data_IF_268554969007
#
_entry.id   IF_268554969007
#
_cell.length_a   1.000
_cell.length_b   1.000
_cell.length_c   1.000
_cell.angle_alpha   90.00
_cell.angle_beta   90.00
_cell.angle_gamma   90.00
#
_symmetry.space_group_name_H-M   'P 1'
#
loop_
_entity.id
_entity.type
_entity.pdbx_description
1 polymer ?
#
# COMPACT_ATOMS: atom_id res chain seq x y z
N UNK A 1 2.49 -12.99 14.56
CA UNK A 1 3.96 -12.65 14.61
C UNK A 1 4.49 -14.20 14.79
N UNK A 2 5.28 -14.37 13.53
CA UNK A 2 6.48 -15.39 13.34
C UNK A 2 6.85 -15.51 14.40
N UNK A 3 6.95 -16.19 15.32
CA UNK A 3 8.12 -16.28 16.78
C UNK A 3 9.72 -16.97 15.69
N UNK A 4 10.25 -16.32 16.07
CA UNK A 4 11.41 -17.49 15.43
C UNK A 4 11.93 -17.80 16.92
N UNK A 5 11.87 -19.36 16.87
CA UNK A 5 12.55 -19.67 18.07
C UNK A 5 13.82 -20.39 17.91
N UNK A 6 14.28 -19.25 17.91
CA UNK A 6 15.75 -18.94 18.04
C UNK A 6 16.46 -20.07 18.77
N UNK A 7 17.25 -20.50 18.27
CA UNK A 7 18.19 -21.62 18.91
C UNK A 7 19.02 -20.28 19.36
N UNK A 8 20.27 -20.80 20.57
CA UNK A 8 21.26 -19.77 20.74
C UNK A 8 22.24 -19.64 20.05
N UNK A 9 22.66 -21.15 19.26
CA UNK A 9 23.53 -21.52 18.60
C UNK A 9 23.47 -20.32 17.03
N UNK A 10 22.37 -20.19 16.84
CA UNK A 10 22.30 -19.43 15.48
C UNK A 10 22.12 -18.18 15.35
N UNK A 11 21.33 -17.78 16.75
CA UNK A 11 21.75 -16.31 17.26
C UNK A 11 23.29 -15.71 17.00
N UNK A 12 23.81 -16.49 17.65
CA UNK A 12 25.27 -16.60 17.97
C UNK A 12 26.36 -16.04 16.24
N UNK A 13 25.48 -17.14 15.48
CA UNK A 13 26.24 -17.13 14.26
C UNK A 13 25.75 -15.67 13.58
N UNK A 14 24.56 -15.36 13.89
CA UNK A 14 24.29 -13.82 13.41
C UNK A 14 25.26 -12.77 13.74
N UNK A 15 25.10 -12.97 15.28
CA UNK A 15 25.68 -11.77 15.88
C UNK A 15 27.78 -11.77 15.51
N UNK A 16 27.95 -12.97 15.55
CA UNK A 16 29.22 -13.30 14.51
C UNK A 16 29.37 -12.44 13.66
N UNK A 17 28.76 -12.36 12.70
CA UNK A 17 28.11 -11.83 11.30
C UNK A 17 28.55 -10.47 11.61
N UNK A 18 27.57 -9.81 12.08
CA UNK A 18 27.33 -8.21 13.02
C UNK A 18 28.87 -7.84 13.66
N UNK A 19 29.47 -8.70 14.08
CA UNK A 19 30.56 -8.26 14.91
C UNK A 19 31.82 -7.65 13.93
N UNK A 20 31.89 -8.60 12.89
CA UNK A 20 33.19 -8.59 11.74
C UNK A 20 32.85 -6.82 10.92
N UNK A 21 31.31 -6.29 11.00
CA UNK A 21 31.38 -5.23 10.53
C UNK A 21 32.03 -3.68 11.18
N UNK A 22 32.50 -2.77 9.95
CA UNK A 22 32.88 -1.78 10.97
C UNK A 22 32.26 -0.76 11.41
N UNK A 23 32.52 0.30 12.16
CA UNK A 23 32.10 1.24 12.89
C UNK A 23 31.22 1.72 12.83
N UNK A 24 31.18 2.75 11.23
CA UNK A 24 29.95 3.16 10.19
C UNK A 24 28.74 2.07 9.88
N UNK A 25 29.24 0.84 9.56
CA UNK A 25 28.45 0.01 8.80
C UNK A 25 27.20 -0.25 10.50
N UNK A 26 28.05 -1.11 11.22
CA UNK A 26 27.31 -1.08 12.86
C UNK A 26 26.56 -0.21 12.91
N UNK A 27 26.89 1.60 13.19
CA UNK A 27 25.92 2.61 13.53
C UNK A 27 24.88 3.29 12.66
N UNK A 28 24.89 2.38 10.80
CA UNK A 28 23.90 2.78 10.34
C UNK A 28 23.01 1.61 10.63
N UNK A 29 23.37 0.34 10.84
CA UNK A 29 22.64 -0.74 11.34
C UNK A 29 21.53 -0.52 11.93
N UNK A 30 22.45 0.03 13.36
CA UNK A 30 21.07 0.27 14.56
C UNK A 30 20.23 1.85 14.05
N UNK A 31 20.63 2.67 13.31
CA UNK A 31 19.48 3.30 12.83
C UNK A 31 18.55 2.64 11.81
N UNK A 32 18.66 2.29 11.36
CA UNK A 32 17.83 1.28 10.62
C UNK A 32 16.76 0.44 11.47
N UNK A 33 17.40 -0.54 12.03
CA UNK A 33 16.85 -1.36 13.25
C UNK A 33 15.78 -0.25 14.46
N UNK A 34 16.10 0.75 14.72
CA UNK A 34 15.52 1.36 15.23
C UNK A 34 14.69 2.49 14.69
N UNK A 35 14.41 2.42 13.38
CA UNK A 35 13.69 2.83 12.30
C UNK A 35 12.46 2.17 12.23
N UNK A 36 13.09 0.55 12.23
CA UNK A 36 12.22 -0.17 11.37
C UNK A 36 11.28 -0.67 13.08
N UNK A 37 11.42 -0.42 14.16
CA UNK A 37 10.30 -0.74 15.37
C UNK A 37 9.54 0.54 15.60
N UNK A 38 9.80 1.74 14.89
CA UNK A 38 8.97 2.93 14.45
C UNK A 38 8.41 2.26 13.93
N UNK A 39 7.16 2.02 13.56
CA UNK A 39 6.00 1.80 13.11
C UNK A 39 5.54 2.89 12.54
N UNK A 40 5.98 3.80 11.76
CA UNK A 40 5.32 5.22 11.31
C UNK A 40 4.21 4.49 9.84
N UNK A 41 2.97 4.69 10.38
CA UNK A 41 1.78 4.79 9.56
C UNK A 41 2.17 5.89 8.32
N UNK A 42 2.61 5.16 7.07
CA UNK A 42 2.80 6.10 5.95
C UNK A 42 1.25 6.80 6.10
N UNK A 43 0.72 7.56 5.90
CA UNK A 43 -0.98 8.14 5.59
C UNK A 43 -0.81 7.98 4.16
N UNK A 44 -0.90 6.66 3.47
CA UNK A 44 -1.05 6.87 2.30
C UNK A 44 -2.27 7.63 1.62
N UNK A 45 -1.89 8.71 0.59
CA UNK A 45 -3.25 9.07 0.42
C UNK A 45 -3.65 8.21 -1.09
N UNK A 46 -5.10 8.34 -0.70
CA UNK A 46 -5.62 7.52 -1.61
C UNK A 46 -5.52 8.08 -2.90
N UNK A 47 -4.81 9.54 -3.56
CA UNK A 47 -5.35 9.76 -4.91
C UNK A 47 -3.65 9.07 -5.36
N UNK A 48 -2.85 8.62 -4.46
CA UNK A 48 -1.96 7.92 -5.53
C UNK A 48 -1.76 6.68 -5.09
N UNK A 49 -2.91 5.78 -4.93
CA UNK A 49 -3.01 4.46 -5.28
C UNK A 49 -3.00 4.42 -6.97
N UNK A 50 -2.99 2.98 -7.05
CA UNK A 50 -2.84 2.32 -8.54
C UNK A 50 -4.20 1.87 -8.77
N UNK A 51 -4.69 2.98 -9.81
CA UNK A 51 -5.86 2.81 -10.76
C UNK A 51 -7.06 3.80 -9.48
N UNK A 52 -6.20 5.05 -9.13
CA UNK A 52 -7.36 6.33 -8.53
C UNK A 52 -7.47 6.56 -9.68
N UNK A 53 -8.98 6.70 -9.29
CA UNK A 53 -9.76 7.65 -10.85
C UNK A 53 -9.37 9.03 -10.63
N UNK A 54 -8.95 9.49 -11.80
CA UNK A 54 -8.06 10.88 -12.28
C UNK A 54 -9.54 11.37 -13.25
N UNK A 55 -10.31 12.36 -12.58
CA UNK A 55 -11.04 13.20 -13.43
C UNK A 55 -11.15 14.53 -13.14
N UNK A 56 -11.42 15.53 -14.12
CA UNK A 56 -11.75 16.81 -13.99
C UNK A 56 -13.17 17.34 -13.61
N UNK A 57 -14.00 16.43 -13.97
CA UNK A 57 -15.53 16.47 -14.12
C UNK A 57 -16.07 16.46 -12.98
N UNK A 58 -16.72 17.84 -12.51
CA UNK A 58 -17.55 17.69 -11.27
C UNK A 58 -18.61 16.96 -11.11
N UNK A 59 -19.37 16.25 -10.02
CA UNK A 59 -19.86 15.43 -9.49
C UNK A 59 -21.25 15.66 -10.61
N UNK A 60 -21.47 16.87 -10.63
CA UNK A 60 -22.88 17.43 -11.41
C UNK A 60 -22.81 16.87 -12.74
N UNK A 61 -21.59 17.24 -13.82
CA UNK A 61 -21.29 16.24 -14.66
C UNK A 61 -21.33 15.21 -15.27
N UNK A 62 -20.88 14.16 -14.04
CA UNK A 62 -20.76 12.99 -13.82
C UNK A 62 -22.19 12.63 -14.16
N UNK A 63 -23.24 12.82 -13.33
CA UNK A 63 -24.59 12.88 -12.49
C UNK A 63 -25.24 12.69 -14.02
N UNK A 64 -25.28 14.04 -15.14
CA UNK A 64 -25.81 14.48 -16.11
C UNK A 64 -25.36 13.23 -17.34
N UNK A 65 -23.97 13.39 -17.44
CA UNK A 65 -23.78 12.19 -18.24
C UNK A 65 -24.26 11.09 -18.34
N UNK A 66 -24.55 10.56 -17.05
CA UNK A 66 -24.99 9.01 -16.78
C UNK A 66 -25.93 8.85 -17.37
N UNK A 67 -27.00 10.11 -16.75
CA UNK A 67 -28.72 10.37 -17.09
C UNK A 67 -28.63 10.74 -18.65
N UNK A 68 -27.85 10.94 -19.41
CA UNK A 68 -28.08 11.19 -20.77
C UNK A 68 -27.91 10.22 -21.34
N UNK A 69 -27.00 9.36 -20.97
CA UNK A 69 -26.39 8.24 -21.89
C UNK A 69 -27.34 6.99 -21.45
N UNK A 70 -28.40 7.06 -20.83
CA UNK A 70 -29.47 6.04 -20.51
C UNK A 70 -30.49 5.95 -21.55
N UNK A 71 -30.19 4.71 -22.54
CA UNK A 71 -31.56 4.53 -23.53
C UNK A 71 -32.20 3.80 -22.87
N UNK A 72 -33.17 4.44 -22.81
CA UNK A 72 -34.75 3.60 -22.42
C UNK A 72 -34.84 3.26 -23.36
N UNK A 73 -35.43 1.58 -22.94
CA UNK A 73 -35.66 1.01 -23.72
C UNK A 73 -36.93 0.87 -23.91
N UNK A 74 -37.50 1.36 -25.59
CA UNK A 74 -39.08 2.08 -25.54
C UNK A 74 -39.55 0.63 -25.35
N UNK A 75 -40.37 0.52 -24.42
CA UNK A 75 -41.39 -0.76 -24.57
C UNK A 75 -41.75 -1.12 -26.37
N UNK A 76 -41.23 -2.44 -26.25
CA UNK A 76 -41.85 -3.18 -27.40
C UNK A 76 -43.20 -3.16 -27.55
N UNK A 77 -44.21 -2.33 -28.98
CA UNK A 77 -45.42 -2.35 -28.99
C UNK A 77 -45.84 -4.13 -29.70
N UNK A 78 -45.79 -5.49 -28.48
CA UNK A 78 -45.71 -6.31 -28.99
C UNK A 78 -46.58 -6.14 -30.12
N UNK A 79 -46.20 -6.94 -31.05
CA UNK A 79 -47.34 -7.08 -32.26
C UNK A 79 -48.28 -8.11 -32.11
N UNK A 80 -49.67 -7.26 -32.77
CA UNK A 80 -50.65 -7.73 -32.88
C UNK A 80 -50.91 -9.20 -33.95
#
# INVERSE_FOLDING_TARGET
MANLTLNNKTLEKYFGMLRGLDDLSKKKLIIKLTESLEKKEEKVDMKTLFGAWEDNKDSDEIIKEIRESRVEKAEDPGFE
#
